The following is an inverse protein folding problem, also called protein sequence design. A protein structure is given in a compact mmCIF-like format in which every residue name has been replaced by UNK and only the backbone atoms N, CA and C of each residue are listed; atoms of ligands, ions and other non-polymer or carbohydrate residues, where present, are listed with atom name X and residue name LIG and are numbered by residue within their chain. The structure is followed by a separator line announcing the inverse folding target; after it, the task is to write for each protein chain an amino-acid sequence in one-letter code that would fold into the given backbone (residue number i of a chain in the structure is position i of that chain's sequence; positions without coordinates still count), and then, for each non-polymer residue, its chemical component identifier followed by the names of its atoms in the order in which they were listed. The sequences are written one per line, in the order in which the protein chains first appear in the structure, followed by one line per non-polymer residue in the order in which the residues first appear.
data_IF_385096272459
#
_entry.id   IF_385096272459
#
_cell.length_a   1.000
_cell.length_b   1.000
_cell.length_c   1.000
_cell.angle_alpha   90.00
_cell.angle_beta   90.00
_cell.angle_gamma   90.00
#
_symmetry.space_group_name_H-M   'P 1'
#
loop_
_entity.id
_entity.type
_entity.pdbx_description
1 polymer ?
#
# COMPACT_ATOMS: atom_id res chain seq x y z
N UNK A 1 -8.67 25.99 -1.23
CA UNK A 1 -7.86 25.29 -2.20
C UNK A 1 -7.71 23.87 -2.21
N UNK A 2 -7.16 23.86 -0.58
CA UNK A 2 -7.07 22.04 -0.66
C UNK A 2 -8.35 21.34 -1.00
N UNK A 3 -9.45 21.50 -0.29
CA UNK A 3 -11.31 21.07 -0.71
C UNK A 3 -11.01 21.00 -1.50
N UNK A 4 -11.51 22.06 -2.30
CA UNK A 4 -11.61 21.85 -4.31
C UNK A 4 -10.84 21.06 -4.71
N UNK A 5 -9.26 21.16 -5.05
CA UNK A 5 -8.96 21.31 -5.90
C UNK A 5 -8.40 19.01 -5.43
N UNK A 6 -8.70 18.67 -4.54
CA UNK A 6 -8.79 17.85 -4.02
C UNK A 6 -9.27 16.70 -3.69
N UNK A 7 -10.27 16.92 -2.72
CA UNK A 7 -11.67 16.30 -1.96
C UNK A 7 -12.45 15.99 -2.34
N UNK A 8 -13.27 17.70 -3.44
CA UNK A 8 -14.90 17.60 -3.62
C UNK A 8 -14.52 16.38 -5.07
N UNK A 9 -13.36 16.67 -5.96
CA UNK A 9 -13.45 15.88 -6.70
C UNK A 9 -13.52 14.66 -7.11
N UNK A 10 -12.78 13.77 -5.65
CA UNK A 10 -13.28 12.53 -5.40
C UNK A 10 -14.82 12.37 -4.36
N UNK A 11 -14.90 13.23 -3.70
CA UNK A 11 -15.87 12.98 -3.12
C UNK A 11 -17.44 12.58 -3.90
N UNK A 12 -17.01 13.28 -4.78
CA UNK A 12 -18.44 13.30 -5.78
C UNK A 12 -18.51 11.87 -6.75
N UNK A 13 -17.07 11.14 -6.87
CA UNK A 13 -16.87 9.52 -6.74
C UNK A 13 -17.70 8.71 -6.04
N UNK A 14 -17.88 8.93 -4.45
CA UNK A 14 -18.55 8.09 -3.81
C UNK A 14 -19.78 7.83 -4.02
N UNK A 15 -20.24 8.14 -4.23
CA UNK A 15 -21.73 7.93 -5.34
C UNK A 15 -21.51 6.89 -6.48
N UNK A 16 -20.48 6.72 -7.21
CA UNK A 16 -20.30 5.42 -7.85
C UNK A 16 -20.03 4.41 -7.08
N UNK A 17 -20.07 4.31 -6.06
CA UNK A 17 -19.48 3.07 -5.32
C UNK A 17 -17.91 3.09 -4.89
N UNK A 18 -17.23 4.24 -4.97
CA UNK A 18 -15.69 4.37 -4.63
C UNK A 18 -15.54 4.47 -3.45
N UNK A 19 -14.28 3.78 -2.92
CA UNK A 19 -13.79 4.17 -1.61
C UNK A 19 -13.09 5.34 -1.65
N UNK A 20 -13.22 6.67 -0.45
CA UNK A 20 -12.10 7.66 -0.85
C UNK A 20 -11.07 7.20 1.00
N UNK A 21 -10.04 7.42 0.89
CA UNK A 21 -9.37 7.43 1.78
C UNK A 21 -8.59 8.52 1.81
N UNK A 22 -8.67 9.67 3.33
CA UNK A 22 -7.77 10.73 3.17
C UNK A 22 -7.15 10.46 4.59
N UNK A 23 -5.46 10.71 4.73
CA UNK A 23 -4.83 10.71 5.97
C UNK A 23 -4.08 12.01 5.71
N UNK A 24 -4.31 12.58 7.13
CA UNK A 24 -3.96 13.65 7.83
C UNK A 24 -2.70 13.44 8.31
N UNK A 25 -1.91 13.77 8.20
CA UNK A 25 -0.14 13.35 8.98
C UNK A 25 0.26 15.26 9.45
N UNK A 26 1.14 15.11 10.11
CA UNK A 26 1.40 16.64 10.77
C UNK A 26 2.14 16.07 12.49
N UNK A 27 3.22 16.88 12.74
CA UNK A 27 3.64 17.05 14.00
C UNK A 27 3.10 17.79 15.10
N UNK A 28 2.52 18.35 14.82
CA UNK A 28 1.56 19.65 15.90
C UNK A 28 0.06 18.83 15.41
N UNK A 29 -0.52 18.80 16.67
CA UNK A 29 -1.55 18.05 16.78
C UNK A 29 -2.77 19.33 16.86
N UNK A 30 -2.56 20.60 17.14
CA UNK A 30 -2.95 21.60 17.00
C UNK A 30 -3.73 21.92 15.66
N UNK A 31 -3.15 22.20 14.89
CA UNK A 31 -2.63 22.19 13.42
C UNK A 31 -3.97 21.39 12.40
N UNK A 32 -3.00 19.82 12.72
CA UNK A 32 -4.81 19.18 12.24
C UNK A 32 -5.77 19.25 12.91
N UNK A 33 -5.61 19.35 14.29
CA UNK A 33 -7.55 19.42 14.57
C UNK A 33 -7.75 20.82 13.75
N UNK A 34 -7.38 21.50 13.47
CA UNK A 34 -7.68 22.57 13.43
C UNK A 34 -8.15 22.83 11.26
N UNK A 35 -7.12 22.02 10.92
CA UNK A 35 -7.52 21.63 9.50
C UNK A 35 -8.64 20.67 9.32
N UNK A 36 -9.26 19.68 10.47
CA UNK A 36 -9.82 19.22 10.66
C UNK A 36 -11.89 19.40 10.89
N UNK A 37 -11.52 20.03 11.88
CA UNK A 37 -12.69 20.42 12.92
C UNK A 37 -12.67 22.33 12.56
N UNK A 38 -12.03 23.05 12.25
CA UNK A 38 -11.98 24.59 11.95
C UNK A 38 -11.44 25.58 12.47
N UNK A 39 -11.83 26.67 12.35
CA UNK A 39 -11.47 27.97 13.61
C UNK A 39 -12.23 28.63 13.48
N UNK A 40 -12.94 30.02 13.92
CA UNK A 40 -14.36 30.73 14.41
C UNK A 40 -14.45 30.84 13.06
N UNK A 41 -13.56 31.29 12.00
CA UNK A 41 -14.22 31.86 10.13
C UNK A 41 -14.35 30.92 9.12
N UNK A 42 -13.86 29.95 9.17
CA UNK A 42 -14.13 28.96 8.08
C UNK A 42 -14.45 27.35 8.66
N UNK A 43 -15.09 26.40 7.52
CA UNK A 43 -15.51 25.18 8.03
C UNK A 43 -14.27 24.68 7.75
N UNK A 44 -13.90 22.96 8.62
CA UNK A 44 -13.10 22.48 8.31
C UNK A 44 -13.14 21.89 7.48
N UNK A 45 -12.35 20.86 7.03
CA UNK A 45 -12.25 19.85 5.78
C UNK A 45 -13.29 18.91 6.40
N UNK A 46 -13.53 18.53 7.47
CA UNK A 46 -14.76 17.38 7.85
C UNK A 46 -15.68 17.80 7.87
N UNK A 47 -16.09 19.15 8.48
CA UNK A 47 -17.60 19.49 8.14
C UNK A 47 -18.10 19.94 6.49
N UNK A 48 -17.06 20.46 5.00
CA UNK A 48 -16.86 20.53 4.47
C UNK A 48 -17.59 19.02 3.36
N UNK A 49 -16.77 17.98 3.87
CA UNK A 49 -17.43 16.62 3.03
C UNK A 49 -18.62 15.78 3.96
N UNK A 50 -19.07 16.52 5.38
CA UNK A 50 -20.45 16.04 5.58
C UNK A 50 -21.56 16.56 5.14
N UNK A 51 -21.16 18.21 4.48
CA UNK A 51 -21.99 18.94 4.43
C UNK A 51 -22.27 18.93 2.97
N UNK A 52 -21.43 18.55 1.81
CA UNK A 52 -21.46 18.21 0.68
C UNK A 52 -22.10 16.71 0.66
N UNK A 53 -21.33 15.41 1.28
CA UNK A 53 -22.28 14.47 1.18
C UNK A 53 -23.33 14.59 1.16
N UNK A 54 -24.42 14.95 2.57
CA UNK A 54 -25.29 14.99 2.83
C UNK A 54 -26.35 15.67 1.32
N UNK A 55 -25.66 17.23 1.29
CA UNK A 55 -26.06 17.77 -0.13
C UNK A 55 -26.34 16.91 -1.40
N UNK A 56 -25.50 15.99 -1.28
CA UNK A 56 -25.80 15.68 -2.32
C UNK A 56 -26.53 13.88 -2.49
N UNK A 57 -26.62 13.74 -1.30
CA UNK A 57 -27.87 12.58 -0.93
C UNK A 57 -29.27 13.43 -0.87
N UNK A 58 -29.19 14.32 -0.43
CA UNK A 58 -30.64 15.42 -0.73
C UNK A 58 -31.28 15.63 -2.23
N UNK A 59 -30.06 16.04 -2.90
CA UNK A 59 -30.27 16.16 -4.44
C UNK A 59 -30.30 15.36 -5.39
N UNK A 60 -30.63 14.19 -4.70
CA UNK A 60 -30.43 12.73 -5.43
C UNK A 60 -32.34 13.02 -6.27
N UNK A 61 -32.51 13.13 -7.35
CA UNK A 61 -33.52 12.79 -7.45
C UNK A 61 -34.38 11.52 -8.18
N UNK A 62 -33.39 10.73 -7.72
CA UNK A 62 -33.79 9.34 -8.46
C UNK A 62 -34.85 8.15 -7.73
N UNK A 63 -34.94 8.28 -6.43
CA UNK A 63 -35.43 7.95 -4.99
C UNK A 63 -34.85 6.87 -4.53
N UNK A 64 -33.43 7.37 -4.84
CA UNK A 64 -32.52 6.24 -4.48
C UNK A 64 -32.76 6.04 -2.82
N UNK A 65 -32.41 4.95 -2.04
CA UNK A 65 -32.48 4.95 -0.57
C UNK A 65 -31.00 4.80 -0.53
N UNK A 66 -30.84 5.34 0.98
CA UNK A 66 -29.47 5.75 0.83
C UNK A 66 -29.50 5.03 2.62
N UNK A 67 -28.08 4.47 3.13
CA UNK A 67 -28.61 4.36 4.58
C UNK A 67 -26.39 4.67 4.79
N UNK A 68 -26.72 5.61 5.27
CA UNK A 68 -25.53 6.17 5.93
C UNK A 68 -25.06 6.06 7.67
N UNK A 69 -23.92 5.75 7.22
CA UNK A 69 -23.22 5.19 9.12
C UNK A 69 -22.09 5.80 8.88
N UNK A 70 -22.41 6.15 10.80
CA UNK A 70 -20.96 6.37 11.03
C UNK A 70 -19.66 5.61 12.23
N UNK A 71 -18.32 5.63 11.94
CA UNK A 71 -17.96 4.71 12.98
C UNK A 71 -16.58 6.08 13.45
N UNK A 72 -15.94 5.73 14.75
CA UNK A 72 -14.91 6.27 15.50
C UNK A 72 -14.14 5.59 16.26
N UNK A 73 -12.71 5.45 15.82
CA UNK A 73 -11.86 4.70 16.40
C UNK A 73 -10.69 5.39 16.81
N UNK A 74 -10.23 4.87 17.49
CA UNK A 74 -9.37 5.16 18.33
C UNK A 74 -7.48 4.15 18.91
N UNK A 75 -7.06 4.24 18.26
CA UNK A 75 -5.81 3.01 17.80
C UNK A 75 -4.68 3.82 18.43
N UNK A 76 -4.50 3.27 20.35
CA UNK A 76 -3.26 3.77 20.69
C UNK A 76 -1.68 3.02 20.34
N UNK A 77 -1.07 4.17 21.03
CA UNK A 77 0.67 3.30 20.32
C UNK A 77 0.88 2.24 20.96
N UNK A 78 -0.07 1.86 22.10
CA UNK A 78 0.18 0.19 22.51
C UNK A 78 -0.74 -1.13 21.76
N UNK A 79 -1.20 -0.56 20.96
CA UNK A 79 -2.19 -1.29 19.49
C UNK A 79 -3.62 -1.84 20.26
N UNK A 80 -3.92 -0.98 21.22
CA UNK A 80 -5.11 -1.36 21.43
C UNK A 80 -5.74 -0.20 20.79
N UNK A 81 -7.17 -0.52 20.72
CA UNK A 81 -8.21 0.19 19.74
C UNK A 81 -9.45 0.32 20.85
N UNK A 82 -9.58 1.42 20.81
CA UNK A 82 -11.11 1.86 21.63
C UNK A 82 -12.13 2.56 20.60
N UNK A 83 -13.14 1.81 20.96
CA UNK A 83 -14.40 2.70 19.73
C UNK A 83 -14.72 3.95 20.64
N UNK A 84 -14.75 5.10 20.05
CA UNK A 84 -14.94 6.73 20.45
C UNK A 84 -16.52 6.29 20.76
N UNK A 85 -17.47 5.84 19.87
CA UNK A 85 -18.76 6.31 19.95
C UNK A 85 -19.30 5.03 20.59
N UNK A 86 -18.55 4.01 21.27
CA UNK A 86 -19.05 3.25 22.26
C UNK A 86 -19.77 3.80 23.59
N UNK A 87 -20.42 3.98 24.54
CA UNK A 87 -19.77 4.44 26.03
C UNK A 87 -19.59 4.06 27.45
N UNK A 88 -19.22 2.25 26.89
CA UNK A 88 -18.47 1.43 27.73
C UNK A 88 -17.12 1.23 27.45
N UNK A 89 -16.66 2.47 26.43
CA UNK A 89 -15.37 2.53 26.54
C UNK A 89 -14.15 0.92 25.94
N UNK A 90 -15.23 -0.14 25.04
CA UNK A 90 -14.63 -1.28 25.17
C UNK A 90 -12.98 -1.29 24.15
N UNK A 91 -12.60 -2.46 24.67
CA UNK A 91 -11.37 -2.24 23.76
C UNK A 91 -11.87 -3.54 22.58
N UNK A 92 -11.87 -2.85 21.38
CA UNK A 92 -12.07 -3.57 19.99
C UNK A 92 -10.78 -4.36 19.41
N UNK A 93 -11.17 -5.81 19.31
CA UNK A 93 -9.89 -6.73 18.37
C UNK A 93 -10.08 -6.32 16.96
N UNK A 94 -9.29 -6.15 16.58
CA UNK A 94 -8.79 -5.95 15.54
C UNK A 94 -8.24 -7.47 15.03
N UNK A 95 -8.44 -7.95 13.80
CA UNK A 95 -8.21 -9.13 13.27
C UNK A 95 -7.74 -8.82 11.44
N UNK A 96 -6.76 -9.13 10.97
CA UNK A 96 -6.52 -8.90 9.93
C UNK A 96 -6.48 -10.05 8.54
N UNK A 97 -7.79 -10.04 7.87
CA UNK A 97 -7.77 -10.58 6.68
C UNK A 97 -7.21 -10.56 5.60
N UNK A 98 -6.49 -11.39 4.81
CA UNK A 98 -5.81 -11.64 3.79
C UNK A 98 -6.48 -10.81 2.37
N UNK A 99 -7.39 -11.07 2.38
CA UNK A 99 -8.34 -10.29 1.50
C UNK A 99 -9.11 -9.45 1.45
N UNK A 100 -9.66 -8.73 2.84
CA UNK A 100 -10.29 -8.03 3.44
C UNK A 100 -10.33 -7.04 3.90
N UNK A 101 -8.45 -7.02 4.46
CA UNK A 101 -8.38 -6.01 5.51
C UNK A 101 -8.44 -6.30 6.60
N UNK A 102 -8.27 -4.88 7.37
CA UNK A 102 -8.51 -4.81 8.81
C UNK A 102 -9.98 -5.01 9.39
N UNK A 103 -10.31 -6.10 10.07
CA UNK A 103 -11.56 -6.24 10.11
C UNK A 103 -11.95 -6.04 12.15
N UNK A 104 -12.51 -5.25 12.05
CA UNK A 104 -12.94 -4.58 13.93
C UNK A 104 -13.86 -5.61 14.24
N UNK A 105 -13.97 -6.73 15.27
CA UNK A 105 -15.16 -7.44 15.79
C UNK A 105 -15.59 -6.33 17.02
N UNK A 106 -16.90 -6.51 16.86
CA UNK A 106 -18.15 -5.52 17.80
C UNK A 106 -17.61 -4.23 17.79
N UNK A 107 -17.84 -3.26 16.30
CA UNK A 107 -17.88 -2.03 16.20
C UNK A 107 -18.83 -1.14 16.14
N UNK A 108 -19.10 0.36 16.65
CA UNK A 108 -20.20 0.64 17.08
C UNK A 108 -20.10 1.38 15.65
N UNK A 109 -21.21 1.39 14.53
CA UNK A 109 -21.68 1.98 13.44
C UNK A 109 -23.25 2.30 13.75
N UNK A 110 -22.87 3.51 13.98
CA UNK A 110 -24.24 4.57 14.01
C UNK A 110 -25.13 5.22 12.99
N UNK A 111 -25.99 4.92 12.29
CA UNK A 111 -26.94 5.30 11.30
C UNK A 111 -27.41 6.86 11.84
N UNK A 112 -27.16 7.47 10.68
CA UNK A 112 -27.50 9.21 10.59
C UNK A 112 -28.11 9.49 9.08
N UNK A 113 -29.14 10.46 9.68
CA UNK A 113 -29.66 11.20 8.68
C UNK A 113 -29.51 12.39 8.38
N UNK A 114 -28.68 12.70 9.09
CA UNK A 114 -28.25 14.25 8.90
C UNK A 114 -26.88 15.15 9.04
N UNK A 115 -26.55 16.24 8.55
CA UNK A 115 -24.96 16.44 8.74
C UNK A 115 -24.66 17.17 9.90
N UNK A 116 -25.92 17.41 11.02
CA UNK A 116 -25.50 17.52 11.73
C UNK A 116 -25.30 17.06 13.18
N UNK A 117 -26.25 15.67 12.73
CA UNK A 117 -25.80 14.04 13.56
C UNK A 117 -24.46 13.77 13.68
N UNK A 118 -24.28 13.54 12.19
CA UNK A 118 -22.86 13.00 11.90
C UNK A 118 -21.46 13.61 12.41
N UNK A 119 -22.00 15.17 12.44
CA UNK A 119 -20.92 16.17 13.17
C UNK A 119 -20.94 16.63 14.59
N UNK A 120 -22.16 16.20 14.97
CA UNK A 120 -22.16 15.75 16.51
C UNK A 120 -21.27 14.51 16.89
N UNK A 121 -21.64 13.66 16.25
CA UNK A 121 -20.80 12.06 16.28
C UNK A 121 -19.87 12.26 16.81
N UNK A 122 -18.73 13.37 15.88
CA UNK A 122 -17.37 13.37 15.19
C UNK A 122 -17.11 14.57 16.35
N UNK A 123 -17.75 15.12 17.01
CA UNK A 123 -17.60 16.27 17.93
C UNK A 123 -17.23 15.86 19.43
N UNK A 124 -18.40 14.59 19.48
CA UNK A 124 -18.08 14.13 20.77
C UNK A 124 -17.12 12.61 20.70
N UNK A 125 -16.76 12.20 19.88
CA UNK A 125 -15.81 11.20 19.64
C UNK A 125 -14.29 12.07 19.49
N UNK A 126 -13.98 13.06 19.44
CA UNK A 126 -12.87 14.24 19.15
C UNK A 126 -12.89 14.78 21.29
N UNK A 127 -14.10 14.48 21.69
CA UNK A 127 -13.95 15.21 22.97
C UNK A 127 -13.94 13.71 23.89
N UNK A 128 -14.10 12.56 23.76
CA UNK A 128 -13.89 11.29 24.02
C UNK A 128 -12.24 11.34 24.38
N UNK A 129 -11.59 11.30 22.95
CA UNK A 129 -10.27 11.13 23.09
C UNK A 129 -9.19 12.07 24.21
N UNK A 130 -10.05 13.61 24.44
CA UNK A 130 -9.45 14.45 25.40
C UNK A 130 -9.64 13.82 26.86
N UNK A 131 -10.63 13.20 27.36
CA UNK A 131 -11.09 12.51 28.24
C UNK A 131 -9.92 11.36 28.68
N UNK A 132 -9.57 10.71 27.58
CA UNK A 132 -8.54 9.54 27.92
C UNK A 132 -7.16 9.32 28.31
N UNK A 133 -6.73 10.70 28.72
CA UNK A 133 -5.37 11.05 29.57
C UNK A 133 -4.47 11.19 28.43
N UNK A 134 -3.08 10.91 29.27
CA UNK A 134 -1.64 11.97 28.52
C UNK A 134 -0.61 11.98 27.49
N UNK A 135 -1.38 11.07 26.66
CA UNK A 135 -0.62 10.91 25.50
C UNK A 135 -1.45 10.66 24.05
N UNK A 136 -2.21 11.94 24.06
CA UNK A 136 -3.12 12.15 22.52
C UNK A 136 -2.18 12.21 21.39
N UNK A 137 -1.07 12.72 21.77
CA UNK A 137 0.28 13.38 21.09
C UNK A 137 0.78 11.88 19.99
N UNK A 138 0.35 10.59 20.70
CA UNK A 138 0.84 9.17 20.21
C UNK A 138 -0.38 8.44 19.44
N UNK A 139 -1.39 9.06 19.54
CA UNK A 139 -2.85 8.09 19.05
C UNK A 139 -3.45 8.61 17.74
N UNK A 140 -3.64 7.65 17.02
CA UNK A 140 -4.50 7.94 15.79
C UNK A 140 -5.65 7.85 15.76
N UNK A 141 -6.76 8.50 15.58
CA UNK A 141 -7.95 8.42 14.93
C UNK A 141 -8.58 8.12 13.51
N UNK A 142 -9.55 7.13 13.33
CA UNK A 142 -9.89 6.83 12.44
C UNK A 142 -11.65 6.96 12.19
N UNK A 143 -12.23 7.91 11.82
CA UNK A 143 -13.62 8.41 11.65
C UNK A 143 -13.68 7.47 9.90
N UNK A 144 -15.04 6.66 10.23
CA UNK A 144 -15.62 5.88 8.89
C UNK A 144 -16.93 6.72 8.79
N UNK A 145 -16.94 6.96 7.54
CA UNK A 145 -18.59 7.35 7.55
C UNK A 145 -19.27 6.10 5.93
N UNK A 146 -19.49 5.44 6.11
CA UNK A 146 -20.21 4.28 5.22
C UNK A 146 -21.23 4.51 4.60
N UNK A 147 -21.40 5.05 3.02
CA UNK A 147 -22.66 5.33 1.82
C UNK A 147 -23.00 3.95 1.63
N UNK A 148 -24.37 3.46 1.75
CA UNK A 148 -24.87 1.89 1.46
C UNK A 148 -26.45 3.06 0.48
N UNK A 149 -25.99 2.90 -1.04
CA UNK A 149 -26.88 3.36 -2.00
C UNK A 149 -27.46 2.10 -2.75
N UNK A 150 -28.54 2.02 -2.36
CA UNK A 150 -30.05 0.71 -3.10
C UNK A 150 -30.43 1.37 -4.36
N UNK A 151 -29.82 1.37 -5.80
CA UNK A 151 -30.15 1.53 -7.19
C UNK A 151 -31.54 1.14 -7.43
N UNK A 152 -32.19 1.83 -8.07
CA UNK A 152 -33.45 1.64 -8.83
C UNK A 152 -33.67 0.45 -9.44
N UNK A 153 -32.52 -0.44 -9.62
CA UNK A 153 -32.07 -1.62 -10.61
C UNK A 153 -32.46 -2.42 -10.02
N UNK A 154 -32.31 -2.34 -8.07
CA UNK A 154 -31.68 -3.30 -6.88
C UNK A 154 -30.76 -3.76 -6.74
N UNK A 155 -29.56 -3.26 -7.46
CA UNK A 155 -27.92 -3.19 -7.11
C UNK A 155 -27.78 -2.41 -6.27
N UNK A 156 -27.04 -2.96 -4.75
CA UNK A 156 -26.75 -2.26 -4.21
C UNK A 156 -25.17 -1.27 -4.19
N UNK A 157 -25.08 -0.39 -4.03
CA UNK A 157 -23.37 0.18 -3.98
C UNK A 157 -23.18 0.70 -2.92
N UNK A 158 -21.77 -0.14 -2.45
CA UNK A 158 -21.49 0.07 -0.84
C UNK A 158 -20.01 0.96 -0.95
N UNK A 159 -19.91 2.12 -0.59
CA UNK A 159 -18.59 3.21 -0.45
C UNK A 159 -17.87 3.79 0.94
N UNK A 160 -16.72 3.76 0.74
CA UNK A 160 -16.34 4.39 2.61
C UNK A 160 -15.51 5.06 2.08
N UNK A 161 -15.73 6.25 2.83
CA UNK A 161 -14.79 7.48 3.28
C UNK A 161 -14.31 7.64 4.95
N UNK A 162 -13.01 7.11 4.40
CA UNK A 162 -12.24 6.79 5.80
C UNK A 162 -11.20 8.11 6.05
N UNK A 163 -11.23 8.98 6.82
CA UNK A 163 -10.31 9.57 7.39
C UNK A 163 -9.73 9.68 8.66
N UNK A 164 -8.00 9.41 8.12
CA UNK A 164 -7.19 9.18 9.27
C UNK A 164 -6.29 10.22 9.67
N UNK A 165 -6.33 10.37 10.98
CA UNK A 165 -5.84 11.72 11.76
C UNK A 165 -4.67 10.85 12.51
N UNK A 166 -3.43 10.98 11.73
CA UNK A 166 -2.35 10.63 12.52
C UNK A 166 -1.35 11.09 13.21
N UNK A 167 -1.15 10.96 14.29
CA UNK A 167 0.05 11.19 15.50
C UNK A 167 1.36 11.33 14.72
N UNK A 168 1.91 12.16 14.41
CA UNK A 168 3.43 12.49 14.19
C UNK A 168 4.01 11.77 15.12
N UNK A 169 4.95 10.89 15.32
CA UNK A 169 5.80 10.69 16.15
C UNK A 169 7.35 11.78 15.70
N UNK A 170 7.28 12.09 17.13
CA UNK A 170 8.53 12.61 17.88
C UNK A 170 9.51 11.43 18.13
N UNK A 171 10.97 11.93 18.10
CA UNK A 171 11.95 10.56 17.91
C UNK A 171 11.77 9.83 18.77
N UNK A 172 11.22 9.98 20.24
CA UNK A 172 11.24 8.48 21.05
C UNK A 172 10.21 7.69 20.46
N UNK A 173 9.11 7.81 19.61
CA UNK A 173 7.86 7.06 19.08
C UNK A 173 8.95 6.20 18.04
N UNK A 174 9.92 6.74 17.38
CA UNK A 174 10.86 6.37 16.18
C UNK A 174 11.47 4.63 17.17
N UNK A 175 12.33 5.70 18.31
CA UNK A 175 12.87 4.14 19.09
C UNK A 175 12.32 3.40 19.87
N UNK A 176 11.08 3.94 20.21
CA UNK A 176 9.44 2.78 20.70
C UNK A 176 9.40 1.48 19.81
N UNK A 177 9.02 2.13 18.15
CA UNK A 177 9.13 1.55 16.86
C UNK A 177 10.17 0.31 17.11
N UNK A 178 11.40 1.04 16.78
CA UNK A 178 12.55 -0.16 16.61
C UNK A 178 12.47 -0.92 17.71
N UNK A 179 12.45 -0.37 19.16
CA UNK A 179 12.50 -1.65 20.00
C UNK A 179 11.22 -2.63 19.97
N UNK A 180 10.17 -2.00 20.00
CA UNK A 180 8.78 -2.57 19.61
C UNK A 180 9.35 -4.26 18.31
N UNK A 181 10.07 -3.66 17.12
CA UNK A 181 10.45 -4.22 16.03
C UNK A 181 11.51 -5.66 16.66
N UNK A 182 12.23 -5.24 17.42
CA UNK A 182 13.15 -5.98 17.68
C UNK A 182 12.36 -7.47 18.63
N UNK A 183 11.17 -6.58 19.72
CA UNK A 183 10.57 -7.66 20.64
C UNK A 183 9.89 -8.59 19.57
N UNK A 184 8.95 -7.78 18.32
CA UNK A 184 8.55 -8.89 17.52
C UNK A 184 9.25 -9.67 16.49
N UNK A 185 10.52 -9.24 16.01
CA UNK A 185 11.69 -10.51 15.75
C UNK A 185 11.72 -11.72 16.32
N UNK A 186 11.93 -11.20 17.38
CA UNK A 186 12.36 -12.31 18.40
C UNK A 186 11.41 -13.32 18.84
N UNK A 187 9.67 -13.10 18.88
CA UNK A 187 8.88 -13.48 19.07
C UNK A 187 8.32 -14.25 18.06
N UNK A 188 8.66 -13.95 17.24
CA UNK A 188 8.69 -14.60 15.05
C UNK A 188 9.80 -15.72 15.45
N UNK A 189 10.91 -15.45 16.06
CA UNK A 189 12.07 -16.37 16.11
C UNK A 189 11.49 -17.56 17.55
N UNK A 190 10.94 -17.19 18.50
CA UNK A 190 10.38 -18.38 19.17
C UNK A 190 9.10 -18.85 18.63
N UNK A 191 8.69 -18.38 18.24
CA UNK A 191 7.30 -19.30 17.39
C UNK A 191 8.13 -20.06 16.53
N UNK A 192 8.85 -19.77 15.26
CA UNK A 192 9.24 -20.79 14.94
C UNK A 192 10.19 -21.70 15.20
N UNK A 193 11.35 -21.66 16.43
CA UNK A 193 11.64 -22.25 17.14
C UNK A 193 10.83 -23.32 18.20
N UNK A 194 10.01 -23.11 18.47
CA UNK A 194 8.91 -23.96 19.33
C UNK A 194 8.24 -24.76 18.03
N UNK A 195 7.84 -24.12 16.75
CA UNK A 195 7.19 -25.04 15.82
C UNK A 195 8.32 -25.71 15.22
N UNK A 196 9.69 -25.75 15.16
CA UNK A 196 10.78 -26.77 14.91
C UNK A 196 10.85 -27.74 16.13
N UNK A 197 10.84 -27.73 16.97
CA UNK A 197 10.85 -28.33 18.38
C UNK A 197 9.51 -29.08 18.79
N UNK A 198 8.47 -28.55 17.86
CA UNK A 198 7.33 -29.45 17.89
C UNK A 198 7.32 -30.33 16.93
N UNK A 199 8.15 -30.35 15.30
CA UNK A 199 8.34 -31.14 13.88
C UNK A 199 9.05 -31.74 14.48
N UNK A 200 10.53 -31.72 15.37
CA UNK A 200 11.02 -32.68 15.91
C UNK A 200 10.01 -33.76 16.66
N UNK A 201 9.45 -32.99 17.96
CA UNK A 201 8.65 -33.80 18.59
C UNK A 201 7.53 -35.17 17.79
N UNK A 202 7.08 -34.44 16.57
CA UNK A 202 6.45 -35.25 15.83
C UNK A 202 7.25 -36.48 14.95
N UNK A 203 8.84 -36.01 15.00
CA UNK A 203 9.13 -36.85 14.09
C UNK A 203 9.05 -36.63 12.65
N UNK A 204 9.16 -35.23 12.68
CA UNK A 204 8.52 -34.90 10.74
C UNK A 204 9.93 -33.79 10.95
N UNK A 205 10.97 -34.11 11.60
CA UNK A 205 11.95 -33.03 11.48
C UNK A 205 13.48 -33.80 12.32
N UNK A 206 14.30 -34.09 12.08
CA UNK A 206 15.07 -34.93 12.51
C UNK A 206 16.24 -34.09 13.09
N UNK A 207 16.84 -34.07 14.56
CA UNK A 207 17.40 -33.18 15.29
C UNK A 207 18.91 -33.52 15.07
N UNK A 208 19.52 -32.40 14.19
CA UNK A 208 20.63 -32.38 13.37
C UNK A 208 21.84 -33.14 14.21
N UNK A 209 22.42 -34.12 14.11
CA UNK A 209 23.54 -34.84 14.36
C UNK A 209 24.09 -35.45 12.84
N UNK A 210 25.70 -34.81 12.71
CA UNK A 210 26.15 -35.11 11.20
C UNK A 210 25.84 -36.25 10.65
N UNK A 211 25.21 -36.18 9.43
CA UNK A 211 25.33 -37.18 8.57
C UNK A 211 25.76 -36.57 7.30
N UNK A 212 26.16 -37.36 6.25
CA UNK A 212 25.91 -37.37 4.99
C UNK A 212 24.72 -36.43 4.33
N UNK A 213 24.16 -35.10 3.74
CA UNK A 213 22.97 -35.47 3.25
C UNK A 213 23.23 -36.13 1.59
N UNK A 214 21.90 -36.49 1.13
CA UNK A 214 21.52 -36.89 0.03
C UNK A 214 21.12 -36.23 -0.75
N UNK A 215 21.62 -36.99 -2.34
CA UNK A 215 21.17 -35.54 -3.52
C UNK A 215 20.30 -34.68 -3.78
N UNK A 216 18.99 -34.85 -3.07
CA UNK A 216 18.23 -33.98 -3.55
C UNK A 216 18.60 -32.72 -2.12
N UNK A 217 19.13 -33.00 -0.91
CA UNK A 217 19.18 -31.74 -0.18
C UNK A 217 20.94 -31.06 -0.34
N UNK A 218 20.88 -31.76 -1.22
CA UNK A 218 22.48 -30.66 -1.89
C UNK A 218 22.28 -29.93 -2.85
N UNK A 219 21.24 -30.17 -3.52
CA UNK A 219 20.63 -29.45 -5.03
C UNK A 219 19.46 -28.24 -4.23
N UNK A 220 18.90 -28.00 -3.33
CA UNK A 220 18.26 -27.40 -2.53
C UNK A 220 19.03 -26.14 -1.50
N UNK A 221 20.52 -26.92 -1.06
CA UNK A 221 21.02 -26.15 -0.11
C UNK A 221 22.30 -24.99 -1.26
N UNK A 222 22.67 -25.86 -2.66
CA UNK A 222 22.78 -25.19 -3.63
C UNK A 222 22.40 -24.34 -4.10
N UNK A 223 21.18 -24.49 -4.39
CA UNK A 223 19.98 -22.97 -4.85
C UNK A 223 20.24 -21.93 -3.69
N UNK A 224 20.07 -22.50 -2.61
CA UNK A 224 20.02 -21.55 -1.44
C UNK A 224 21.70 -20.73 -1.08
N UNK A 225 22.17 -21.15 -1.30
CA UNK A 225 23.71 -20.41 -1.32
C UNK A 225 24.06 -19.92 -2.80
N UNK A 226 23.73 -20.19 -3.74
CA UNK A 226 23.41 -19.40 -4.89
C UNK A 226 22.82 -17.91 -5.13
N UNK A 227 21.72 -18.13 -4.62
CA UNK A 227 21.03 -17.12 -4.30
C UNK A 227 21.15 -16.03 -3.45
N UNK A 228 21.74 -16.58 -2.47
CA UNK A 228 22.59 -15.85 -1.25
C UNK A 228 23.62 -15.45 -1.29
N UNK A 229 24.47 -15.80 -2.36
CA UNK A 229 25.56 -14.96 -2.88
C UNK A 229 25.23 -14.19 -3.69
N UNK A 230 24.43 -14.24 -4.78
CA UNK A 230 23.97 -12.89 -5.67
C UNK A 230 23.34 -11.80 -5.06
N UNK A 231 22.58 -12.22 -3.61
CA UNK A 231 22.03 -10.88 -2.99
C UNK A 231 23.29 -10.58 -2.42
N UNK A 232 24.15 -11.07 -1.82
CA UNK A 232 25.52 -10.20 -1.34
C UNK A 232 26.10 -9.77 -2.43
N UNK A 233 26.00 -10.07 -3.71
CA UNK A 233 26.92 -9.50 -4.80
C UNK A 233 26.09 -7.80 -5.29
N UNK A 234 25.11 -8.33 -5.40
CA UNK A 234 23.53 -6.85 -5.39
C UNK A 234 23.84 -5.76 -4.40
N UNK A 235 24.36 -6.40 -3.23
CA UNK A 235 24.36 -5.59 -2.15
C UNK A 235 25.49 -4.83 -1.94
N UNK A 236 26.74 -5.81 -2.27
CA UNK A 236 28.13 -4.87 -2.34
C UNK A 236 28.02 -4.08 -3.46
N UNK A 237 27.48 -4.24 -5.04
CA UNK A 237 27.37 -3.24 -5.63
C UNK A 237 26.48 -1.93 -5.33
N UNK A 238 25.41 -2.17 -4.60
CA UNK A 238 24.80 -0.76 -4.59
C UNK A 238 25.57 -0.15 -3.33
N UNK A 239 25.95 -0.95 -2.32
CA UNK A 239 26.71 -0.07 -2.03
C UNK A 239 27.92 0.96 -2.09
N UNK A 240 28.82 0.27 -3.13
CA UNK A 240 29.72 0.90 -4.11
C UNK A 240 28.82 2.11 -4.84
N UNK A 241 27.51 1.92 -5.40
CA UNK A 241 26.83 3.46 -6.41
C UNK A 241 26.31 4.01 -5.19
N UNK A 242 26.20 3.81 -3.98
CA UNK A 242 25.62 4.62 -3.20
C UNK A 242 27.05 5.59 -2.21
N UNK A 243 27.99 5.02 -2.67
CA UNK A 243 29.45 6.37 -2.02
C UNK A 243 29.65 6.54 -2.92
N UNK A 244 29.50 6.21 -4.11
CA UNK A 244 29.65 7.12 -5.55
C UNK A 244 28.91 8.59 -5.75
N UNK A 245 27.40 8.12 -5.41
CA UNK A 245 26.41 9.35 -5.33
C UNK A 245 26.92 10.15 -4.37
N UNK A 246 27.47 10.12 -2.98
CA UNK A 246 27.38 10.74 -1.80
C UNK A 246 28.50 11.50 -2.14
N UNK A 247 29.10 11.07 -2.80
CA UNK A 247 30.82 11.82 -3.05
C UNK A 247 30.18 12.80 -4.56
N UNK A 248 29.14 12.26 -5.12
CA UNK A 248 28.87 13.46 -6.51
C UNK A 248 28.06 14.61 -5.48
N UNK A 249 27.17 14.13 -4.65
CA UNK A 249 26.25 14.93 -4.00
C UNK A 249 27.15 15.85 -3.32
N UNK A 250 28.36 15.12 -2.84
CA UNK A 250 29.53 16.36 -1.72
C UNK A 250 29.85 17.41 -2.79
N UNK A 251 30.39 17.04 -3.57
CA UNK A 251 31.16 17.74 -4.78
C UNK A 251 29.67 18.87 -5.53
N UNK A 252 28.75 18.44 -5.64
CA UNK A 252 27.79 19.30 -5.89
C UNK A 252 27.44 20.52 -5.04
N UNK A 253 27.86 19.94 -3.39
CA UNK A 253 26.96 20.86 -2.61
C UNK A 253 28.29 21.55 -2.47
N UNK A 254 29.41 21.28 -2.56
CA UNK A 254 30.46 22.56 -2.58
C UNK A 254 30.61 23.75 -3.50
N UNK A 255 30.59 23.07 -4.67
CA UNK A 255 29.79 23.70 -5.84
C UNK A 255 29.13 25.33 -5.32
N UNK A 256 28.22 24.60 -4.90
CA UNK A 256 26.87 25.56 -4.61
C UNK A 256 27.20 26.52 -3.16
N UNK A 257 28.21 25.93 -2.22
CA UNK A 257 28.72 26.99 -1.55
C UNK A 257 29.55 27.85 -2.29
N UNK A 258 30.15 28.11 -3.31
CA UNK A 258 31.41 28.63 -3.96
C UNK A 258 30.65 29.88 -4.65
N UNK A 259 29.45 29.82 -4.52
CA UNK A 259 28.40 30.81 -5.29
C UNK A 259 27.16 31.36 -4.23
N UNK A 260 27.90 32.24 -3.71
CA UNK A 260 27.76 33.22 -2.67
C UNK A 260 26.54 33.85 -3.03
N UNK A 261 25.33 33.54 -2.79
CA UNK A 261 23.99 34.42 -2.34
C UNK A 261 22.82 34.71 -3.44
N UNK A 262 22.37 33.69 -4.07
CA UNK A 262 20.89 33.32 -4.68
C UNK A 262 20.44 32.27 -4.75
N UNK A 263 19.46 32.51 -3.69
CA UNK A 263 18.59 31.24 -3.97
C UNK A 263 18.04 30.97 -5.46
N UNK A 264 17.82 30.07 -6.42
CA UNK A 264 17.37 29.75 -7.34
C UNK A 264 15.80 28.92 -7.26
N UNK A 265 15.04 29.91 -6.58
CA UNK A 265 13.74 29.88 -6.55
C UNK A 265 13.17 28.22 -7.04
N UNK A 266 12.98 27.18 -6.47
CA UNK A 266 13.06 25.46 -6.38
C UNK A 266 11.28 25.37 -6.40
N UNK A 267 11.05 26.33 -7.56
CA UNK A 267 9.38 25.60 -8.02
C UNK A 267 9.66 25.13 -9.10
N UNK A 268 10.69 25.03 -9.90
CA UNK A 268 11.20 24.55 -10.68
C UNK A 268 11.85 22.93 -10.93
N UNK A 269 12.00 21.86 -9.54
CA UNK A 269 12.17 20.59 -9.80
C UNK A 269 11.57 19.60 -10.97
N UNK A 270 11.58 19.24 -11.98
CA UNK A 270 11.13 18.40 -12.90
C UNK A 270 11.25 17.40 -11.85
N UNK A 271 10.35 16.64 -11.72
CA UNK A 271 10.57 15.04 -11.60
C UNK A 271 10.83 14.50 -12.37
N UNK A 272 11.96 13.69 -12.47
CA UNK A 272 12.12 12.80 -13.60
C UNK A 272 10.98 11.92 -13.79
N UNK A 273 10.47 12.43 -14.90
CA UNK A 273 9.32 11.97 -15.60
C UNK A 273 9.44 10.01 -15.33
N UNK A 274 8.63 9.73 -14.16
CA UNK A 274 8.34 8.81 -14.09
C UNK A 274 7.16 8.07 -14.98
N UNK A 275 6.76 8.81 -15.89
CA UNK A 275 6.18 8.20 -16.81
C UNK A 275 7.03 7.32 -17.99
N UNK A 276 8.37 7.69 -18.08
CA UNK A 276 9.57 7.17 -19.19
C UNK A 276 9.94 5.91 -18.69
N UNK A 277 9.69 5.44 -17.54
CA UNK A 277 10.16 3.80 -17.04
C UNK A 277 8.54 3.20 -16.56
N UNK A 278 7.47 4.11 -16.34
CA UNK A 278 6.39 3.45 -16.77
C UNK A 278 5.81 2.55 -17.95
N UNK A 279 6.58 3.47 -19.41
CA UNK A 279 5.89 3.24 -20.62
C UNK A 279 6.80 2.31 -21.05
N UNK A 280 8.66 1.85 -20.42
CA UNK A 280 8.83 1.09 -21.12
C UNK A 280 8.42 -0.51 -20.01
N UNK A 281 8.11 -0.31 -19.04
CA UNK A 281 7.20 -1.80 -18.33
C UNK A 281 5.96 -2.12 -18.82
N UNK A 282 5.16 -1.28 -18.77
CA UNK A 282 4.09 -1.56 -19.55
C UNK A 282 4.04 -2.37 -21.37
N UNK A 283 5.09 -2.04 -21.72
CA UNK A 283 5.61 -2.69 -22.97
C UNK A 283 6.24 -3.98 -23.05
N UNK A 284 6.91 -4.69 -22.08
CA UNK A 284 6.99 -5.65 -21.59
C UNK A 284 6.39 -6.74 -21.00
N UNK A 285 4.98 -6.26 -20.70
CA UNK A 285 4.00 -7.29 -20.15
C UNK A 285 2.91 -7.21 -20.99
N UNK A 286 2.74 -6.49 -21.77
CA UNK A 286 2.11 -6.19 -23.22
C UNK A 286 2.71 -6.94 -24.66
N UNK A 287 3.93 -7.08 -24.31
CA UNK A 287 4.88 -8.00 -25.10
C UNK A 287 4.78 -9.59 -24.79
N UNK A 288 4.85 -9.67 -23.63
CA UNK A 288 4.69 -11.31 -22.84
C UNK A 288 3.24 -11.96 -23.41
N UNK A 289 1.97 -10.74 -23.13
CA UNK A 289 0.82 -11.05 -23.44
C UNK A 289 0.50 -11.69 -24.90
N UNK A 290 0.68 -10.79 -26.10
CA UNK A 290 0.60 -11.03 -27.39
C UNK A 290 1.41 -12.12 -27.61
N UNK A 291 2.70 -12.53 -27.24
CA UNK A 291 3.37 -13.44 -27.96
C UNK A 291 2.68 -14.49 -27.36
N UNK A 292 2.24 -14.91 -25.89
CA UNK A 292 1.26 -16.11 -25.70
C UNK A 292 0.03 -16.47 -26.27
N UNK A 293 -0.61 -14.83 -26.96
CA UNK A 293 -1.32 -15.03 -27.57
C UNK A 293 -1.47 -15.82 -29.26
N UNK A 294 -0.02 -15.09 -29.33
CA UNK A 294 0.56 -15.88 -30.99
C UNK A 294 0.71 -16.94 -30.78
N UNK A 295 0.91 -17.34 -29.47
CA UNK A 295 1.59 -19.34 -29.70
C UNK A 295 0.08 -19.83 -29.11
N UNK A 296 -1.09 -19.52 -28.53
CA UNK A 296 -1.89 -20.44 -28.13
C UNK A 296 -3.13 -19.85 -30.35
N UNK A 297 -2.92 -19.18 -31.04
CA UNK A 297 -3.35 -19.19 -31.76
C UNK A 297 -2.58 -20.01 -32.79
N UNK A 298 -1.78 -20.16 -32.74
CA UNK A 298 -1.03 -21.28 -33.62
C UNK A 298 -0.81 -22.49 -33.01
N UNK A 299 -0.66 -23.16 -31.77
CA UNK A 299 -1.64 -23.86 -31.62
C UNK A 299 -3.10 -24.73 -31.67
N UNK A 300 -3.86 -24.05 -31.62
CA UNK A 300 -5.13 -23.89 -31.84
C UNK A 300 -5.23 -24.44 -33.49
N UNK A 301 -4.04 -23.69 -34.09
CA UNK A 301 -4.68 -23.71 -35.49
C UNK A 301 -4.04 -25.28 -36.01
N UNK A 302 -2.72 -25.84 -35.42
CA UNK A 302 -2.13 -26.91 -35.52
C UNK A 302 -3.13 -28.06 -35.14
N UNK A 303 -4.17 -28.13 -33.65
CA UNK A 303 -4.54 -28.80 -33.15
C UNK A 303 -5.92 -29.19 -34.31
N UNK A 304 -6.44 -27.87 -34.75
CA UNK A 304 -7.64 -27.84 -35.37
C UNK A 304 -7.62 -28.77 -36.87
N UNK A 305 -6.29 -28.44 -37.23
CA UNK A 305 -5.91 -28.95 -38.79
C UNK A 305 -5.41 -30.28 -38.50
N UNK A 306 -5.11 -30.61 -37.18
CA UNK A 306 -4.92 -32.55 -37.04
C UNK A 306 -6.27 -33.44 -36.89
N UNK A 307 -7.16 -32.46 -36.20
CA UNK A 307 -8.86 -32.91 -36.42
C UNK A 307 -9.64 -32.75 -37.55
N UNK A 308 -9.17 -32.09 -38.52
CA UNK A 308 -9.87 -32.08 -39.53
C UNK A 308 -9.24 -33.41 -40.65
N UNK A 309 -7.52 -33.38 -40.30
CA UNK A 309 -6.69 -34.57 -41.40
C UNK A 309 -7.93 -35.95 -40.61
N UNK A 310 -8.20 -36.14 -39.19
CA UNK A 310 -8.37 -37.48 -38.84
C UNK A 310 -10.31 -37.75 -39.11
N UNK A 311 -10.60 -36.55 -39.25
CA UNK A 311 -11.93 -36.22 -39.77
C UNK A 311 -12.33 -36.91 -41.07
N UNK A 312 -11.58 -36.15 -41.81
CA UNK A 312 -11.65 -36.52 -43.73
C UNK A 312 -11.03 -37.52 -43.98
N UNK A 313 -10.26 -38.15 -43.13
CA UNK A 313 -9.96 -39.72 -43.29
C UNK A 313 -11.17 -40.77 -42.73
N UNK A 314 -11.55 -40.41 -42.11
CA UNK A 314 -12.38 -41.03 -41.50
C UNK A 314 -13.58 -41.05 -42.67
N UNK A 315 -14.38 -39.62 -42.93
CA UNK A 315 -15.18 -39.98 -43.72
C UNK A 315 -14.50 -40.11 -45.06
N UNK A 316 -13.69 -40.64 -45.80
CA UNK A 316 -13.37 -41.35 -46.67
C UNK A 316 -13.57 -42.77 -46.66
N UNK A 317 -13.05 -43.04 -44.95
CA UNK A 317 -13.09 -45.01 -45.02
C UNK A 317 -15.05 -45.57 -44.88
N UNK A 318 -15.69 -44.59 -44.72
CA UNK A 318 -17.07 -44.67 -44.29
C UNK A 318 -17.25 -44.65 -46.06
N UNK A 319 -16.80 -43.88 -46.54
CA UNK A 319 -17.73 -43.83 -48.12
C UNK A 319 -17.16 -44.46 -48.86
N UNK A 320 -15.96 -45.35 -48.47
CA UNK A 320 -15.43 -46.47 -49.00
C UNK A 320 -15.97 -47.73 -48.86
N UNK A 321 -16.59 -47.80 -47.55
CA UNK A 321 -17.42 -49.18 -46.83
C UNK A 321 -19.00 -48.93 -47.65
N UNK A 322 -19.28 -47.77 -47.74
CA UNK A 322 -20.29 -47.89 -48.47
C UNK A 322 -20.50 -48.13 -50.03
N UNK A 323 -19.77 -48.49 -51.25
CA UNK A 323 -19.35 -47.85 -52.05
C UNK A 323 -18.95 -49.76 -52.55
N UNK A 324 -18.91 -50.88 -51.24
CA UNK A 324 -18.45 -52.02 -51.58
C UNK A 324 -19.91 -53.15 -51.26
N UNK A 325 -20.12 -53.69 -52.37
CA UNK A 325 -21.16 -55.23 -52.25
C UNK A 325 -20.68 -55.93 -51.71
N UNK A 326 -20.82 -56.00 -50.56
CA UNK A 326 -20.84 -57.78 -49.89
C UNK A 326 -22.52 -57.89 -48.95
N UNK A 327 -23.10 -58.85 -49.30
CA UNK A 327 -24.14 -59.50 -48.49
C UNK A 327 -23.37 -60.34 -47.62
N UNK A 328 -24.26 -59.69 -45.73
CA UNK A 328 -24.66 -60.40 -45.45
C UNK A 328 -25.02 -59.89 -43.81
N UNK A 329 -26.02 -60.50 -43.16
CA UNK A 329 -26.61 -59.55 -42.40
C UNK A 329 -26.08 -59.51 -40.51
N UNK A 330 -26.19 -58.97 -39.91
CA UNK A 330 -25.66 -58.82 -38.51
C UNK A 330 -25.02 -57.65 -37.64
N UNK A 331 -25.45 -56.13 -38.08
CA UNK A 331 -25.04 -55.09 -37.21
C UNK A 331 -23.63 -55.04 -36.66
N UNK A 332 -22.79 -55.59 -37.27
CA UNK A 332 -21.07 -54.93 -37.28
C UNK A 332 -20.63 -53.44 -36.99
N UNK A 333 -21.48 -52.48 -38.30
CA UNK A 333 -21.32 -51.73 -38.96
C UNK A 333 -21.04 -50.21 -37.77
N UNK A 334 -22.08 -50.35 -37.57
CA UNK A 334 -22.53 -49.69 -36.15
C UNK A 334 -21.63 -49.13 -34.97
N UNK A 335 -21.21 -50.35 -34.76
CA UNK A 335 -19.83 -51.06 -33.70
C UNK A 335 -18.40 -50.32 -34.03
N UNK A 336 -18.27 -50.29 -35.40
CA UNK A 336 -16.95 -49.74 -36.09
C UNK A 336 -16.99 -48.14 -36.48
N UNK A 337 -18.16 -47.75 -36.51
CA UNK A 337 -18.85 -46.21 -36.70
C UNK A 337 -18.11 -45.54 -35.44
N UNK A 338 -19.20 -46.37 -34.30
CA UNK A 338 -19.02 -45.27 -33.01
C UNK A 338 -17.23 -45.76 -32.47
N UNK A 339 -16.45 -46.75 -33.05
CA UNK A 339 -15.07 -46.63 -33.02
C UNK A 339 -14.21 -45.32 -33.31
N UNK A 340 -15.17 -45.34 -34.66
CA UNK A 340 -14.25 -43.86 -35.32
C UNK A 340 -14.31 -42.71 -34.68
N UNK A 341 -15.50 -42.48 -34.87
CA UNK A 341 -16.54 -41.22 -34.30
C UNK A 341 -15.71 -41.19 -32.43
N UNK A 342 -15.53 -42.30 -32.18
CA UNK A 342 -14.91 -41.92 -30.45
C UNK A 342 -13.05 -41.46 -30.47
N UNK A 343 -12.18 -42.37 -31.82
CA UNK A 343 -11.40 -41.98 -31.87
C UNK A 343 -10.90 -40.55 -31.99
N UNK A 344 -11.70 -40.06 -33.19
CA UNK A 344 -11.67 -38.15 -33.63
C UNK A 344 -12.57 -37.56 -32.01
N UNK A 345 -13.12 -37.63 -31.36
CA UNK A 345 -13.48 -37.42 -29.89
C UNK A 345 -12.14 -37.35 -29.00
N UNK A 346 -11.59 -38.11 -29.18
CA UNK A 346 -10.45 -37.93 -28.04
C UNK A 346 -9.37 -37.43 -28.66
N UNK A 347 -9.25 -37.44 -30.15
CA UNK A 347 -8.66 -36.38 -30.20
C UNK A 347 -8.60 -34.63 -30.22
N UNK A 348 -10.06 -34.59 -30.21
CA UNK A 348 -10.46 -33.21 -29.78
C UNK A 348 -10.05 -33.02 -28.48
N UNK A 349 -10.75 -34.12 -27.68
CA UNK A 349 -10.44 -33.91 -25.82
C UNK A 349 -9.22 -33.69 -25.57
N UNK A 350 -7.88 -34.52 -26.05
CA UNK A 350 -6.29 -34.61 -25.83
C UNK A 350 -6.06 -32.92 -26.57
N UNK A 351 -6.77 -32.34 -27.43
CA UNK A 351 -6.26 -31.31 -28.25
C UNK A 351 -6.32 -29.63 -27.32
N UNK A 352 -8.21 -29.85 -26.61
CA UNK A 352 -8.25 -28.91 -25.99
C UNK A 352 -7.69 -29.40 -24.43
N UNK A 353 -7.35 -30.09 -24.33
CA UNK A 353 -6.37 -30.75 -22.77
C UNK A 353 -4.88 -29.93 -23.01
N UNK A 354 -4.55 -30.23 -24.32
CA UNK A 354 -3.56 -29.31 -24.18
C UNK A 354 -3.13 -28.02 -24.82
N UNK A 355 -4.09 -27.49 -25.41
CA UNK A 355 -4.10 -25.42 -25.25
C UNK A 355 -4.32 -25.67 -23.50
N UNK A 356 -5.32 -26.33 -22.79
CA UNK A 356 -5.56 -25.93 -21.69
C UNK A 356 -4.30 -25.78 -20.55
N UNK A 357 -3.40 -27.00 -20.57
CA UNK A 357 -2.23 -27.03 -20.17
C UNK A 357 -1.61 -25.70 -20.47
N UNK A 358 -1.54 -25.60 -21.47
CA UNK A 358 -0.63 -24.42 -22.31
C UNK A 358 -0.97 -22.90 -21.96
N UNK A 359 -2.31 -22.76 -21.85
CA UNK A 359 -3.07 -21.58 -21.55
C UNK A 359 -2.89 -21.27 -19.34
N UNK A 360 -2.97 -22.68 -19.36
CA UNK A 360 -2.47 -22.03 -17.40
C UNK A 360 -0.86 -22.21 -16.87
N UNK A 361 -0.15 -22.77 -18.02
CA UNK A 361 1.09 -22.50 -18.11
C UNK A 361 1.65 -20.72 -18.21
N UNK A 362 1.10 -20.29 -19.24
CA UNK A 362 0.98 -18.97 -19.53
C UNK A 362 0.31 -18.11 -18.56
N UNK A 363 -0.84 -18.07 -18.05
CA UNK A 363 -1.58 -17.48 -16.81
C UNK A 363 -0.34 -17.47 -15.26
N UNK A 364 0.34 -18.61 -15.42
CA UNK A 364 1.34 -18.59 -13.96
C UNK A 364 2.52 -17.82 -14.68
N UNK A 365 3.07 -17.82 -15.36
CA UNK A 365 3.71 -16.84 -15.91
C UNK A 365 3.67 -15.59 -15.84
N UNK A 366 2.56 -15.10 -16.39
CA UNK A 366 2.14 -13.71 -16.56
C UNK A 366 1.87 -13.33 -14.76
N UNK A 367 1.17 -14.19 -13.81
CA UNK A 367 0.90 -14.06 -12.35
C UNK A 367 2.40 -13.71 -11.90
N UNK A 368 3.34 -14.68 -12.31
CA UNK A 368 4.83 -14.56 -11.47
C UNK A 368 5.06 -13.04 -11.68
N UNK A 369 5.31 -12.70 -12.70
CA UNK A 369 5.71 -11.61 -13.64
C UNK A 369 5.11 -10.47 -13.13
N UNK A 370 4.01 -10.26 -13.30
CA UNK A 370 3.03 -9.79 -12.16
C UNK A 370 3.19 -9.09 -10.89
N UNK A 371 3.37 -10.17 -9.94
CA UNK A 371 3.77 -10.56 -8.49
C UNK A 371 5.38 -9.87 -8.21
N UNK A 372 6.38 -10.27 -9.25
CA UNK A 372 7.61 -9.32 -8.91
C UNK A 372 7.91 -7.96 -9.54
N UNK A 373 6.81 -7.57 -10.56
CA UNK A 373 6.93 -6.00 -10.78
C UNK A 373 6.16 -5.38 -9.39
N UNK A 374 5.21 -5.88 -9.27
CA UNK A 374 4.43 -5.22 -7.81
C UNK A 374 5.63 -5.41 -6.63
N UNK A 375 6.11 -6.11 -6.61
CA UNK A 375 7.80 -6.44 -5.32
C UNK A 375 8.72 -5.12 -6.07
N UNK A 376 8.82 -4.94 -6.85
CA UNK A 376 9.83 -4.04 -7.89
C UNK A 376 9.22 -2.31 -7.17
N UNK A 377 7.90 -2.27 -7.50
CA UNK A 377 7.45 -0.88 -7.44
C UNK A 377 7.29 -0.97 -6.27
N UNK A 378 7.29 -1.61 -5.11
CA UNK A 378 7.63 -1.22 -3.35
C UNK A 378 8.46 -0.90 -3.13
N UNK A 379 9.46 -1.90 -3.31
CA UNK A 379 11.13 -1.30 -3.66
C UNK A 379 11.47 0.64 -4.27
N UNK A 380 11.39 0.59 -4.97
CA UNK A 380 11.13 1.49 -6.02
C UNK A 380 10.83 3.02 -4.86
N UNK A 381 9.03 2.95 -3.81
CA UNK A 381 8.52 3.54 -3.59
C UNK A 381 9.35 4.01 -2.13
N UNK A 382 9.85 2.48 -1.23
CA UNK A 382 10.45 2.88 -0.49
C UNK A 382 12.15 3.26 -0.59
N UNK A 383 12.44 3.22 -1.80
CA UNK A 383 14.01 3.98 -1.97
C UNK A 383 13.23 5.36 -2.56
N UNK A 384 12.61 5.89 -2.87
CA UNK A 384 11.60 7.08 -2.80
C UNK A 384 11.86 7.84 -1.21
N UNK A 385 10.98 7.53 -0.81
CA UNK A 385 10.86 7.82 0.48
C UNK A 385 11.54 7.91 1.48
N UNK A 386 12.85 6.73 1.53
CA UNK A 386 14.36 6.84 1.78
C UNK A 386 14.95 8.24 1.57
N UNK A 387 15.10 7.99 0.06
CA UNK A 387 15.75 9.45 -0.27
C UNK A 387 15.16 11.18 0.43
N UNK A 388 13.89 11.33 0.26
CA UNK A 388 12.90 12.10 0.77
C UNK A 388 13.43 12.29 2.18
N UNK A 389 13.73 11.54 3.12
CA UNK A 389 13.53 11.01 4.32
C UNK A 389 14.88 11.92 4.79
N UNK A 390 16.31 11.44 4.12
CA UNK A 390 17.46 11.74 4.51
C UNK A 390 17.65 13.04 3.74
N UNK A 391 17.40 14.09 2.29
CA UNK A 391 16.50 15.27 2.44
C UNK A 391 16.12 15.83 3.16
N UNK A 392 15.00 15.59 3.67
CA UNK A 392 14.65 16.44 4.78
C UNK A 392 15.30 16.26 6.14
N UNK A 393 15.78 15.52 6.68
CA UNK A 393 16.78 15.49 7.42
C UNK A 393 17.55 16.75 7.61
N UNK A 394 18.31 16.66 6.49
CA UNK A 394 19.84 17.57 6.11
C UNK A 394 19.02 19.05 6.10
N UNK A 395 17.80 19.15 5.56
CA UNK A 395 17.07 20.73 5.53
C UNK A 395 17.25 21.19 7.35
N UNK A 396 16.58 20.09 7.63
CA UNK A 396 16.21 20.55 9.09
C UNK A 396 17.43 20.54 9.82
N UNK A 397 18.82 19.57 9.68
CA UNK A 397 19.98 19.61 10.08
C UNK A 397 20.31 21.68 9.87
N UNK A 398 20.30 21.66 8.54
CA UNK A 398 21.18 22.97 8.10
C UNK A 398 20.25 24.28 9.09
N UNK A 399 18.97 24.35 8.88
CA UNK A 399 18.12 25.51 9.56
C UNK A 399 18.19 25.49 10.96
N UNK A 400 18.69 24.02 11.91
CA UNK A 400 18.63 24.18 13.00
C UNK A 400 20.30 24.73 13.48
N UNK A 401 21.15 24.51 12.29
CA UNK A 401 22.44 25.25 13.15
C UNK A 401 22.37 26.32 12.67
N UNK A 402 21.51 27.10 11.85
CA UNK A 402 21.05 28.32 11.46
C UNK A 402 20.73 29.27 12.61
N UNK A 403 19.28 28.75 13.63
CA UNK A 403 18.42 29.14 14.12
C UNK A 403 19.48 29.25 15.53
N UNK A 404 20.19 28.29 16.03
CA UNK A 404 21.44 27.84 17.19
C UNK A 404 22.57 29.32 17.18
N UNK A 405 22.91 29.31 15.46
CA UNK A 405 24.18 30.61 15.80
C UNK A 405 23.39 32.08 15.88
N UNK A 406 22.29 32.22 15.25
CA UNK A 406 21.59 33.46 15.38
C UNK A 406 21.05 33.37 17.05
N UNK A 407 20.39 32.71 17.53
CA UNK A 407 20.33 31.93 18.85
C UNK A 407 21.40 32.72 19.49
N UNK A 408 22.40 32.36 19.60
CA UNK A 408 23.70 32.51 19.80
C UNK A 408 24.53 33.82 19.96
N UNK A 409 24.36 34.44 18.57
CA UNK A 409 24.41 36.15 18.46
C UNK A 409 24.22 36.64 19.13
N UNK A 410 22.19 36.47 19.49
CA UNK A 410 21.40 37.52 19.96
C UNK A 410 21.52 37.06 21.41
N UNK A 411 22.12 36.06 22.43
CA UNK A 411 22.83 36.24 23.99
C UNK A 411 24.03 36.90 23.61
N UNK A 412 24.63 36.86 22.70
CA UNK A 412 25.74 37.36 23.07
C UNK A 412 25.70 39.37 23.06
N UNK A 413 24.68 39.79 22.46
CA UNK A 413 24.53 40.82 21.88
C UNK A 413 23.61 41.70 23.21
N UNK A 414 23.01 40.22 23.75
CA UNK A 414 21.97 41.07 24.98
C UNK A 414 22.81 40.91 26.59
N UNK A 415 24.08 40.42 26.30
CA UNK A 415 24.82 40.10 27.54
C UNK A 415 25.63 41.36 27.69
N UNK A 416 26.43 41.45 26.33
CA UNK A 416 27.14 42.78 25.60
C UNK A 416 26.24 44.52 26.27
N UNK A 417 24.76 44.30 25.83
CA UNK A 417 24.02 45.56 25.86
C UNK A 417 24.16 45.75 27.79
N UNK A 418 23.57 44.62 28.09
CA UNK A 418 23.30 44.42 30.19
C UNK A 418 24.96 44.97 30.61
N UNK A 419 25.83 44.35 29.68
CA UNK A 419 27.08 45.13 30.22
C UNK A 419 27.15 46.22 30.35
N UNK A 420 27.03 46.75 29.42
CA UNK A 420 27.31 48.53 28.70
C UNK A 420 26.49 49.19 29.84
N UNK A 421 25.13 49.08 29.95
CA UNK A 421 23.88 49.56 30.89
C UNK A 421 24.44 49.47 32.24
N UNK A 422 24.81 48.52 32.98
CA UNK A 422 25.21 48.36 33.96
C UNK A 422 26.24 49.41 34.57
N UNK A 423 27.54 49.62 33.39
CA UNK A 423 28.32 49.87 33.31
C UNK A 423 27.82 52.27 33.78
N UNK A 424 27.23 52.26 32.47
CA UNK A 424 26.63 53.29 32.66
C UNK A 424 26.00 54.07 33.71
N UNK A 425 24.91 52.98 34.48
CA UNK A 425 24.20 52.94 35.67
C UNK A 425 25.58 53.62 36.87
N UNK A 426 26.69 52.83 36.71
CA UNK A 426 27.44 53.34 37.72
C UNK A 426 28.48 54.62 37.45
N UNK A 427 28.63 54.99 36.42
CA UNK A 427 28.57 56.47 35.76
C UNK A 427 27.77 57.74 36.34
N UNK A 428 26.45 57.00 35.93
CA UNK A 428 25.74 57.78 36.36
C UNK A 428 25.30 58.10 37.82
N UNK A 429 25.67 57.25 38.79
CA UNK A 429 25.63 57.24 40.59
C UNK A 429 26.88 58.04 40.85
N UNK A 430 27.92 58.00 40.15
CA UNK A 430 29.17 58.79 40.19
C UNK A 430 29.14 60.52 40.14
N UNK A 431 28.07 60.92 38.90
CA UNK A 431 27.80 61.71 38.38
C UNK A 431 26.95 62.41 39.46
N UNK A 432 25.84 61.73 40.01
CA UNK A 432 25.01 62.52 41.17
C UNK A 432 25.88 62.31 42.47
N UNK A 433 27.05 61.65 42.15
CA UNK A 433 27.28 62.09 43.87
C UNK A 433 28.70 63.57 44.43
N UNK A 434 29.21 63.55 42.48
CA UNK A 434 30.21 65.12 42.72
C UNK A 434 29.14 65.91 42.08
N UNK A 435 27.56 66.08 41.91
CA UNK A 435 26.86 67.15 42.24
C UNK A 435 26.39 67.82 43.52
#
# INVERSE_FOLDING_TARGET
MVYEGLVKPMLSRTKLGYNMTLIVCGTEASVRSRLLQSDEKQDGIMCKILKELFEEVKNDEDHQKHLITVSNIQIHSDDSTVDLLNPHNREIQCLYHSVLGLITKELSEIVVSSCEEAWSLYLEGTKAQKLAGAHLDRCTTIFTITVEQLQTNGSCTHSSIQIFDLSGGTEEAAMVKKQRWEKRKERSQRCKEERRQHLIAKGLLDPVSGGIPSQHEQQFSRFQCGLAQQYSMKMKQIGRIKEQLKEQVAEYLKDLNLRNGLIPDCTNFNLPDIRQNTALFHSDLDHLYTAAMKRRKRLAEDNAALVQRELTRMERELQRQKTSPSESTVAPDESLRLRREREVVVLQLVALRREKEEAEKDLEAMHQNYKAELENQKLQALQVLHEFREVSQLKLNVLEKRYRKLLQDAIQDAVQLSAQKQQLELEKKHLKQSE
#
